data_IF_107342504085
#
_entry.id   IF_107342504085
#
_cell.length_a   1.000
_cell.length_b   1.000
_cell.length_c   1.000
_cell.angle_alpha   90.00
_cell.angle_beta   90.00
_cell.angle_gamma   90.00
#
_symmetry.space_group_name_H-M   'P 1'
#
loop_
_entity.id
_entity.type
_entity.pdbx_description
1 polymer ?
#
# COMPACT_ATOMS: atom_id res chain seq x y z
N UNK A 1 -8.07 32.82 -33.70
CA UNK A 1 -8.18 32.17 -32.70
C UNK A 1 -6.71 32.03 -32.89
N UNK A 2 -5.78 32.32 -32.36
CA UNK A 2 -4.53 32.23 -32.46
C UNK A 2 -3.60 31.40 -32.62
N UNK A 3 -2.85 30.87 -33.39
CA UNK A 3 -1.67 29.87 -33.46
C UNK A 3 -0.84 29.40 -31.51
N UNK A 4 -0.71 30.11 -31.51
CA UNK A 4 0.24 30.52 -30.04
C UNK A 4 -1.14 29.95 -28.73
N UNK A 5 -2.37 30.62 -29.07
CA UNK A 5 -3.42 30.20 -27.69
C UNK A 5 -3.47 28.51 -27.65
N UNK A 6 -3.75 28.11 -29.20
CA UNK A 6 -4.08 26.93 -28.99
C UNK A 6 -2.65 25.86 -28.86
N UNK A 7 -1.21 26.49 -28.50
CA UNK A 7 0.01 25.40 -28.19
C UNK A 7 -0.27 25.80 -26.63
N UNK A 8 -0.46 26.88 -26.19
CA UNK A 8 -0.66 26.94 -24.64
C UNK A 8 -1.50 25.85 -24.19
N UNK A 9 -2.74 26.07 -24.99
CA UNK A 9 -3.79 24.69 -24.08
C UNK A 9 -3.27 23.65 -24.33
N UNK A 10 -2.38 23.03 -25.64
CA UNK A 10 -2.14 21.63 -25.59
C UNK A 10 -1.08 21.47 -24.81
N UNK A 11 -0.18 22.42 -24.46
CA UNK A 11 0.54 21.97 -23.47
C UNK A 11 0.43 21.93 -21.99
N UNK A 12 -0.96 22.69 -21.80
CA UNK A 12 -1.40 22.59 -20.59
C UNK A 12 -2.11 21.36 -20.37
N UNK A 13 -2.69 20.73 -21.15
CA UNK A 13 -3.93 19.43 -21.26
C UNK A 13 -2.57 18.32 -21.07
N UNK A 14 -1.06 18.31 -21.54
CA UNK A 14 -0.64 17.74 -21.92
C UNK A 14 0.28 17.54 -20.09
N UNK A 15 0.58 18.75 -19.57
CA UNK A 15 0.97 19.34 -17.93
C UNK A 15 0.05 18.44 -17.10
N UNK A 16 -1.03 18.80 -17.57
CA UNK A 16 -2.51 18.35 -16.27
C UNK A 16 -2.66 16.75 -16.33
N UNK A 17 -2.55 15.92 -17.98
CA UNK A 17 -2.09 14.65 -17.73
C UNK A 17 -1.38 13.97 -16.78
N UNK A 18 0.20 14.65 -17.19
CA UNK A 18 1.00 14.41 -16.36
C UNK A 18 1.09 13.82 -15.03
N UNK A 19 0.24 14.94 -14.88
CA UNK A 19 0.11 15.51 -13.28
C UNK A 19 -0.85 13.93 -12.57
N UNK A 20 -2.03 14.05 -13.37
CA UNK A 20 -2.90 13.19 -13.36
C UNK A 20 -2.23 11.55 -13.02
N UNK A 21 -1.76 11.44 -13.75
CA UNK A 21 -1.52 9.89 -14.31
C UNK A 21 -0.20 9.88 -12.78
N UNK A 22 0.73 10.93 -12.58
CA UNK A 22 1.84 10.66 -11.69
C UNK A 22 1.04 10.56 -9.92
N UNK A 23 -0.21 11.61 -10.16
CA UNK A 23 -1.02 11.00 -8.67
C UNK A 23 -1.65 10.05 -8.39
N UNK A 24 -2.48 9.50 -9.68
CA UNK A 24 -2.84 8.28 -9.60
C UNK A 24 -2.05 7.34 -8.98
N UNK A 25 -1.11 7.20 -9.84
CA UNK A 25 0.45 5.95 -9.54
C UNK A 25 0.64 5.87 -8.05
N UNK A 26 0.97 7.05 -7.54
CA UNK A 26 1.06 7.41 -5.90
C UNK A 26 -0.24 6.90 -5.08
N UNK A 27 -1.35 7.72 -5.72
CA UNK A 27 -2.70 7.12 -4.82
C UNK A 27 -2.88 5.95 -4.72
N UNK A 28 -2.73 4.83 -5.81
CA UNK A 28 -3.55 3.53 -6.37
C UNK A 28 -1.89 2.63 -5.71
N UNK A 29 -0.71 3.12 -5.20
CA UNK A 29 0.45 2.43 -4.60
C UNK A 29 0.24 2.74 -2.79
N UNK A 30 -0.36 3.46 -2.52
CA UNK A 30 -0.60 4.20 -1.31
C UNK A 30 -2.02 3.19 -0.79
N UNK A 31 -3.25 3.51 -1.59
CA UNK A 31 -4.43 2.66 -1.20
C UNK A 31 -4.89 1.68 -1.46
N UNK A 32 -3.59 0.79 -2.36
CA UNK A 32 -3.88 -0.40 -2.79
C UNK A 32 -4.01 -1.45 -1.15
N UNK A 33 -5.16 -2.03 -1.47
CA UNK A 33 -5.43 -2.86 -0.23
C UNK A 33 -4.53 -3.73 -0.19
N UNK A 34 -3.34 -3.90 1.19
CA UNK A 34 -2.74 -5.29 1.34
C UNK A 34 -3.31 -7.00 1.32
N UNK A 35 -2.50 -6.95 0.32
CA UNK A 35 -3.01 -8.92 0.07
C UNK A 35 -3.03 -9.70 1.14
N UNK A 36 -3.79 -10.09 1.81
CA UNK A 36 -3.78 -11.26 2.72
C UNK A 36 -2.93 -12.13 2.78
N UNK A 37 -1.97 -12.47 3.36
CA UNK A 37 -1.47 -13.99 2.89
C UNK A 37 -1.17 -14.87 4.50
N UNK A 38 -0.77 -15.84 4.16
CA UNK A 38 -0.82 -17.00 5.22
C UNK A 38 -0.10 -16.31 6.44
N UNK A 39 0.73 -16.38 7.39
CA UNK A 39 1.83 -16.11 7.92
C UNK A 39 1.78 -16.97 9.69
N UNK A 40 3.03 -17.35 10.25
CA UNK A 40 3.15 -17.64 11.11
C UNK A 40 4.24 -16.74 12.17
N UNK A 41 3.29 -15.89 13.69
CA UNK A 41 3.65 -15.05 13.87
C UNK A 41 3.96 -15.67 15.40
N UNK A 42 5.09 -15.36 15.91
CA UNK A 42 5.69 -16.21 17.32
C UNK A 42 5.76 -14.86 18.03
N UNK A 43 4.99 -14.51 18.76
CA UNK A 43 4.95 -13.23 19.83
C UNK A 43 6.06 -13.55 21.02
N UNK A 44 6.37 -11.93 21.46
CA UNK A 44 7.52 -12.00 22.52
C UNK A 44 6.53 -12.82 23.78
N UNK A 45 5.33 -12.93 24.09
CA UNK A 45 4.96 -14.10 24.94
C UNK A 45 4.79 -15.33 24.58
N UNK A 46 5.74 -16.00 24.02
CA UNK A 46 5.96 -17.38 23.59
C UNK A 46 4.93 -17.84 22.59
N UNK A 47 3.69 -16.93 22.26
CA UNK A 47 2.56 -17.36 22.10
C UNK A 47 2.68 -17.69 20.00
N UNK A 48 2.23 -18.58 19.39
CA UNK A 48 2.19 -18.57 18.10
C UNK A 48 0.88 -18.27 17.40
N UNK A 49 1.03 -17.56 16.34
CA UNK A 49 -0.19 -17.75 15.69
C UNK A 49 -0.23 -17.73 14.01
N UNK A 50 -0.94 -18.60 13.69
CA UNK A 50 -0.76 -18.50 12.33
C UNK A 50 -2.53 -18.33 11.41
N UNK A 51 -2.23 -17.49 10.88
CA UNK A 51 -3.63 -16.39 10.24
C UNK A 51 -3.50 -16.00 8.75
N UNK A 52 -4.50 -15.53 8.20
CA UNK A 52 -4.57 -14.87 7.07
C UNK A 52 -4.24 -13.18 7.48
N UNK A 53 -3.28 -12.97 7.46
CA UNK A 53 -2.31 -11.54 7.92
C UNK A 53 -2.49 -10.63 6.34
N UNK A 54 -2.51 -10.03 6.71
CA UNK A 54 -2.03 -8.28 5.97
C UNK A 54 -1.06 -7.84 6.64
N UNK A 55 -0.22 -7.49 5.76
CA UNK A 55 1.45 -6.87 6.83
C UNK A 55 1.81 -5.44 6.00
N UNK A 56 1.59 -4.97 7.22
CA UNK A 56 1.57 -3.43 7.56
C UNK A 56 3.10 -2.97 7.70
N UNK A 57 3.17 -1.53 7.63
CA UNK A 57 4.63 -1.44 7.94
C UNK A 57 5.27 -1.52 9.77
N UNK A 58 4.16 -1.12 10.68
CA UNK A 58 4.10 -1.46 11.67
C UNK A 58 3.83 -2.75 12.02
N UNK A 59 2.82 -3.34 11.46
CA UNK A 59 1.72 -4.47 12.00
C UNK A 59 1.45 -5.37 11.29
N UNK A 60 0.76 -6.49 11.31
CA UNK A 60 0.36 -7.48 10.97
C UNK A 60 -1.41 -7.37 11.74
N UNK A 61 -2.15 -7.29 10.28
CA UNK A 61 -3.62 -6.88 10.64
C UNK A 61 -4.51 -8.39 10.31
N UNK A 62 -5.15 -8.98 10.82
CA UNK A 62 -6.48 -10.21 10.32
C UNK A 62 -7.82 -9.69 10.69
N UNK A 63 -8.45 -8.78 10.32
CA UNK A 63 -9.97 -8.61 10.46
C UNK A 63 -10.35 -7.59 11.48
N UNK A 64 -10.61 -8.54 12.13
CA UNK A 64 -11.06 -7.49 13.77
C UNK A 64 -9.62 -7.99 14.68
N UNK A 65 -8.46 -8.01 14.78
CA UNK A 65 -7.53 -7.91 15.39
C UNK A 65 -5.94 -7.32 14.58
N UNK A 66 -5.26 -7.12 15.11
CA UNK A 66 -3.84 -6.34 14.99
C UNK A 66 -2.70 -6.77 15.86
N UNK A 67 -1.79 -6.77 15.50
CA UNK A 67 -0.74 -7.11 16.03
C UNK A 67 0.54 -6.49 15.43
N UNK A 68 1.23 -5.98 16.47
CA UNK A 68 1.87 -4.47 16.36
C UNK A 68 3.37 -5.57 16.12
N UNK A 69 4.18 -5.27 15.56
CA UNK A 69 5.86 -5.97 15.03
C UNK A 69 6.83 -5.66 16.46
N UNK A 70 6.80 -4.74 17.30
CA UNK A 70 6.92 -4.45 17.91
C UNK A 70 7.02 -5.68 19.35
N UNK A 71 5.86 -6.40 19.54
CA UNK A 71 5.34 -7.53 19.95
C UNK A 71 5.90 -8.61 18.72
N UNK A 72 6.23 -9.12 17.95
CA UNK A 72 6.69 -10.27 17.26
C UNK A 72 7.80 -10.17 17.08
N UNK A 73 8.60 -11.47 17.55
CA UNK A 73 9.67 -12.06 18.05
C UNK A 73 10.87 -12.41 16.02
N UNK A 74 9.62 -13.50 15.67
CA UNK A 74 9.40 -14.27 14.33
C UNK A 74 8.48 -14.12 13.77
N UNK A 75 8.47 -13.66 12.22
CA UNK A 75 7.26 -14.04 10.74
C UNK A 75 7.80 -14.88 10.06
N UNK A 76 6.57 -15.87 9.69
CA UNK A 76 7.05 -16.72 8.36
C UNK A 76 5.84 -16.85 7.95
N UNK A 77 6.24 -16.40 6.64
CA UNK A 77 5.18 -16.43 5.27
C UNK A 77 4.96 -18.00 4.99
N UNK A 78 3.64 -18.63 5.20
CA UNK A 78 3.23 -20.10 4.82
C UNK A 78 2.76 -19.69 4.03
N UNK A 79 2.80 -20.85 3.00
CA UNK A 79 2.29 -20.77 1.27
C UNK A 79 1.05 -22.05 1.51
#
# INVERSE_FOLDING_TARGET
MDSDYKKVVIITAIIAGAIFLITSLILNNILSPKEKKYYELILSNGKVIKDSLKDYEDRFEADSISYYKNQIISTKEIK
#
